data_IF_279097907791
#
_entry.id   IF_279097907791
#
_cell.length_a   1.000
_cell.length_b   1.000
_cell.length_c   1.000
_cell.angle_alpha   90.00
_cell.angle_beta   90.00
_cell.angle_gamma   90.00
#
_symmetry.space_group_name_H-M   'P 1'
#
loop_
_entity.id
_entity.type
_entity.pdbx_description
1 polymer ?
#
# COMPACT_ATOMS: atom_id res chain seq x y z
N UNK A 1 -3.31 -9.28 8.39
CA UNK A 1 -4.83 -8.72 8.61
C UNK A 1 -5.63 -9.19 8.52
N UNK A 2 -6.10 -10.47 8.13
CA UNK A 2 -7.37 -11.22 8.51
C UNK A 2 -7.34 -11.43 10.40
N UNK A 3 -6.55 -11.62 10.77
CA UNK A 3 -6.93 -12.23 11.90
C UNK A 3 -6.52 -10.65 13.28
N UNK A 4 -6.31 -9.39 12.36
CA UNK A 4 -6.36 -7.91 13.38
C UNK A 4 -8.46 -8.03 12.44
N UNK A 5 -9.09 -8.00 11.60
CA UNK A 5 -10.06 -7.98 11.13
C UNK A 5 -10.89 -8.60 12.17
N UNK A 6 -10.55 -9.40 13.35
CA UNK A 6 -11.49 -10.19 14.15
C UNK A 6 -11.03 -9.84 15.84
N UNK A 7 -10.59 -8.54 15.54
CA UNK A 7 -10.45 -7.86 16.70
C UNK A 7 -11.17 -6.70 16.77
N UNK A 8 -11.11 -6.17 18.01
CA UNK A 8 -11.87 -4.70 17.72
C UNK A 8 -11.21 -3.83 18.39
N UNK A 9 -10.28 -3.36 17.87
CA UNK A 9 -8.88 -2.27 17.73
C UNK A 9 -9.80 -1.10 17.25
N UNK A 10 -9.72 -0.14 17.41
CA UNK A 10 -10.09 1.09 17.29
C UNK A 10 -8.90 1.89 16.69
N UNK A 11 -8.98 2.52 15.05
CA UNK A 11 -8.45 3.07 14.37
C UNK A 11 -6.45 2.34 14.09
N UNK A 12 -6.83 0.93 12.94
CA UNK A 12 -5.85 0.42 12.72
C UNK A 12 -5.91 1.37 11.27
N UNK A 13 -4.66 1.24 10.87
CA UNK A 13 -3.78 1.76 9.49
C UNK A 13 -3.37 0.78 9.23
N UNK A 14 -3.27 0.31 7.76
CA UNK A 14 -2.08 -0.74 7.11
C UNK A 14 -1.85 -0.27 5.93
N UNK A 15 -0.84 -0.26 5.84
CA UNK A 15 0.31 0.33 4.78
C UNK A 15 0.55 -0.95 4.58
N UNK A 16 0.14 -1.33 2.72
CA UNK A 16 1.07 -2.24 1.83
C UNK A 16 1.22 -2.12 1.05
N UNK A 17 2.59 -2.85 0.42
CA UNK A 17 3.18 -2.08 -1.13
C UNK A 17 2.70 -3.42 -2.28
N UNK A 18 3.00 -3.32 -3.06
CA UNK A 18 2.74 -3.96 -4.02
C UNK A 18 4.11 -4.56 -4.44
N UNK A 19 4.85 -5.54 -5.41
CA UNK A 19 5.84 -6.26 -6.12
C UNK A 19 6.46 -5.03 -6.34
N UNK A 20 7.92 -5.13 -6.16
CA UNK A 20 8.65 -3.98 -7.50
C UNK A 20 8.55 -2.80 -7.42
N UNK A 21 7.73 -2.51 -5.50
CA UNK A 21 6.62 -0.93 -5.47
C UNK A 21 6.30 0.02 -6.32
N UNK A 22 5.60 -0.65 -7.50
CA UNK A 22 4.52 0.20 -8.54
C UNK A 22 3.66 0.68 -8.05
N UNK A 23 3.30 -0.07 -6.78
CA UNK A 23 1.64 1.06 -5.92
C UNK A 23 1.87 0.44 -4.48
N UNK A 24 1.45 1.24 -3.93
CA UNK A 24 1.09 1.42 -2.54
C UNK A 24 -0.36 1.62 -2.07
N UNK A 25 -0.63 0.63 -1.34
CA UNK A 25 -2.09 0.84 -0.52
C UNK A 25 -2.26 0.81 0.92
N UNK A 26 -2.87 1.60 0.91
CA UNK A 26 -3.30 2.13 2.63
C UNK A 26 -4.36 2.18 2.91
N UNK A 27 -4.87 1.51 3.82
CA UNK A 27 -6.33 1.63 4.59
C UNK A 27 -6.45 1.85 6.10
N UNK A 28 -7.40 2.58 5.92
CA UNK A 28 -8.01 3.47 7.23
C UNK A 28 -9.20 3.10 7.89
N UNK A 29 -9.29 1.36 8.49
CA UNK A 29 -10.54 1.28 8.91
C UNK A 29 -10.26 -0.09 9.49
N UNK A 30 -11.39 -0.10 10.67
CA UNK A 30 -11.50 -1.53 11.38
C UNK A 30 -11.96 -2.35 10.07
N UNK A 31 -11.80 -3.33 9.36
CA UNK A 31 -12.06 -4.54 8.56
C UNK A 31 -11.36 -4.38 7.13
N UNK A 32 -9.95 -3.32 6.97
CA UNK A 32 -9.22 -3.14 5.89
C UNK A 32 -8.81 -4.96 5.32
N UNK A 33 -8.96 -5.61 5.42
CA UNK A 33 -8.32 -6.92 5.05
C UNK A 33 -9.24 -7.51 3.29
N UNK A 34 -10.52 -7.16 3.88
CA UNK A 34 -11.54 -7.81 2.09
C UNK A 34 -10.85 -6.49 1.31
N UNK A 35 -10.87 -5.40 1.60
CA UNK A 35 -10.47 -3.93 0.66
C UNK A 35 -9.28 -4.07 0.14
N UNK A 36 -8.14 -4.56 0.87
CA UNK A 36 -6.69 -4.58 0.81
C UNK A 36 -6.43 -5.43 -0.45
N UNK A 37 -7.15 -6.91 0.07
CA UNK A 37 -6.93 -7.84 -0.89
C UNK A 37 -7.68 -7.70 -2.29
N UNK A 38 -8.61 -7.04 -1.88
CA UNK A 38 -9.53 -6.88 -4.07
C UNK A 38 -8.47 -5.93 -4.27
N UNK A 39 -7.61 -4.61 -3.71
CA UNK A 39 -6.63 -4.23 -4.44
C UNK A 39 -5.50 -4.81 -5.21
N UNK A 40 -5.23 -5.93 -4.29
CA UNK A 40 -4.39 -6.48 -5.05
C UNK A 40 -4.66 -7.53 -5.72
N UNK A 41 -5.88 -8.25 -5.97
CA UNK A 41 -6.29 -9.18 -6.53
C UNK A 41 -6.97 -9.06 -8.08
N UNK A 42 -7.61 -7.65 -7.96
CA UNK A 42 -8.50 -7.41 -8.98
C UNK A 42 -8.46 -5.92 -9.32
N UNK A 43 -7.64 -4.71 -8.80
CA UNK A 43 -7.52 -3.88 -9.10
C UNK A 43 -6.16 -3.62 -9.73
N UNK A 44 -5.07 -3.74 -8.57
CA UNK A 44 -3.48 -3.00 -9.08
C UNK A 44 -3.03 -4.37 -9.68
N UNK A 45 -2.12 -3.50 -10.64
CA UNK A 45 -0.76 -4.63 -11.21
C UNK A 45 0.20 -4.95 -10.19
N UNK A 46 -0.21 -6.19 -9.94
CA UNK A 46 0.64 -6.96 -9.22
C UNK A 46 1.26 -8.29 -9.44
N UNK A 47 2.48 -7.95 -9.93
CA UNK A 47 3.25 -9.32 -10.26
C UNK A 47 4.00 -9.99 -9.64
N UNK A 48 2.56 -11.01 -9.81
CA UNK A 48 3.18 -12.58 -8.56
C UNK A 48 4.03 -13.68 -8.67
N UNK A 49 4.96 -13.59 -10.35
CA UNK A 49 5.85 -14.36 -10.97
C UNK A 49 6.47 -15.05 -10.31
N UNK A 50 7.03 -14.11 -9.45
CA UNK A 50 8.20 -14.45 -8.63
C UNK A 50 8.29 -14.34 -7.16
N UNK A 51 7.42 -14.16 -6.54
CA UNK A 51 6.87 -13.65 -5.37
C UNK A 51 7.45 -14.55 -4.14
N UNK A 52 7.65 -15.85 -4.47
CA UNK A 52 8.42 -16.96 -3.97
C UNK A 52 9.95 -17.51 -4.59
N UNK A 53 10.50 -16.55 -5.36
CA UNK A 53 11.77 -17.12 -6.03
C UNK A 53 12.82 -15.86 -5.88
N UNK A 54 13.89 -16.55 -5.07
CA UNK A 54 14.03 -17.78 -4.88
C UNK A 54 13.90 -18.42 -3.48
N UNK A 55 13.49 -19.46 -3.11
CA UNK A 55 13.36 -20.26 -1.81
C UNK A 55 14.28 -20.09 -1.03
N UNK A 56 14.18 -19.49 -0.19
CA UNK A 56 15.14 -19.48 0.33
C UNK A 56 15.09 -17.79 1.72
N UNK A 57 15.25 -18.06 3.09
CA UNK A 57 15.13 -17.17 4.39
C UNK A 57 15.67 -15.63 4.46
N UNK A 58 14.68 -14.97 4.04
CA UNK A 58 15.46 -13.42 4.03
C UNK A 58 15.54 -13.17 2.81
N UNK A 59 14.92 -12.06 1.61
CA UNK A 59 13.48 -11.21 1.95
C UNK A 59 13.21 -11.15 0.49
N UNK A 60 11.64 -11.64 0.49
CA UNK A 60 10.95 -11.72 -0.58
C UNK A 60 10.23 -10.24 -0.67
N UNK A 61 11.14 -9.19 -1.31
CA UNK A 61 10.81 -7.86 -1.42
C UNK A 61 12.03 -7.20 -1.91
N UNK A 62 12.15 -6.34 -2.47
CA UNK A 62 13.69 -5.69 -3.10
C UNK A 62 14.23 -5.96 -4.69
N UNK A 63 12.99 -6.19 -5.20
CA UNK A 63 13.68 -5.95 -6.42
C UNK A 63 12.92 -4.13 -6.79
N UNK A 64 12.54 -4.15 -5.68
CA UNK A 64 12.81 -2.51 -6.01
C UNK A 64 13.75 -2.03 -4.71
N UNK A 65 14.03 -0.69 -5.52
CA UNK A 65 15.34 -0.06 -5.11
C UNK A 65 14.72 0.44 -3.40
N UNK A 66 15.08 1.09 -2.38
CA UNK A 66 15.05 1.99 -1.23
C UNK A 66 14.11 3.07 -2.00
N UNK A 67 14.84 3.90 -2.84
CA UNK A 67 14.04 5.16 -3.01
C UNK A 67 12.61 4.71 -3.80
N UNK A 68 12.43 3.96 -4.14
CA UNK A 68 11.09 3.36 -4.89
C UNK A 68 10.12 3.26 -3.38
N UNK A 69 10.47 2.57 -2.93
CA UNK A 69 10.04 2.06 -1.28
C UNK A 69 9.71 3.48 -0.36
N UNK A 70 10.45 4.06 -0.50
CA UNK A 70 10.89 4.98 0.23
C UNK A 70 9.94 6.17 0.04
N UNK A 71 9.55 6.66 -1.49
CA UNK A 71 8.88 7.38 -1.87
C UNK A 71 7.57 7.35 -1.79
N UNK A 72 7.07 5.88 -2.19
CA UNK A 72 5.85 5.87 -1.78
C UNK A 72 5.21 5.95 0.02
N UNK A 73 6.48 5.63 0.67
CA UNK A 73 5.39 5.25 1.99
C UNK A 73 5.65 6.83 2.28
N UNK A 74 6.31 7.36 2.61
CA UNK A 74 6.72 8.70 2.86
C UNK A 74 5.44 10.09 2.17
N UNK A 75 5.31 9.43 1.11
CA UNK A 75 3.95 9.53 0.52
C UNK A 75 2.77 9.71 1.73
N UNK A 76 2.74 8.29 1.52
CA UNK A 76 1.57 7.85 1.87
C UNK A 76 1.70 8.57 3.92
N UNK A 77 2.27 8.55 4.36
CA UNK A 77 2.22 8.96 5.67
C UNK A 77 2.31 10.44 5.89
N UNK A 78 3.24 11.29 5.14
CA UNK A 78 2.56 12.75 4.62
C UNK A 78 1.10 12.97 4.40
N UNK A 79 0.10 12.07 3.82
CA UNK A 79 -0.83 12.13 3.48
C UNK A 79 -1.70 12.16 4.44
N UNK A 80 -1.66 11.07 5.36
CA UNK A 80 -1.97 10.93 6.90
C UNK A 80 -2.08 11.64 7.35
N UNK A 81 -0.85 11.99 7.60
CA UNK A 81 -0.62 13.29 8.67
C UNK A 81 -0.91 14.80 8.54
N UNK A 82 -1.22 14.66 6.97
CA UNK A 82 -2.12 16.35 6.26
C UNK A 82 -3.32 15.93 6.68
N UNK A 83 -4.06 14.72 6.52
CA UNK A 83 -5.64 14.88 6.59
C UNK A 83 -5.97 14.60 7.95
N UNK A 84 -5.09 14.00 9.32
CA UNK A 84 -4.98 14.11 10.70
C UNK A 84 -4.80 15.51 11.25
N UNK A 85 -3.95 16.24 10.57
CA UNK A 85 -3.98 17.77 11.18
C UNK A 85 -4.92 18.66 10.34
N UNK A 86 -5.78 18.25 9.78
CA UNK A 86 -6.90 18.83 8.67
C UNK A 86 -8.08 18.55 9.48
N UNK A 87 -8.09 17.52 10.50
CA UNK A 87 -9.37 16.72 11.14
C UNK A 87 -9.90 16.39 9.75
N UNK A 88 -9.54 15.94 8.46
CA UNK A 88 -10.52 14.95 7.38
C UNK A 88 -10.41 13.86 7.70
N UNK A 89 -11.32 13.24 7.31
CA UNK A 89 -11.58 11.83 7.60
C UNK A 89 -10.50 11.33 6.97
N UNK A 90 -10.20 9.55 7.40
CA UNK A 90 -8.74 8.64 7.27
C UNK A 90 -9.54 7.71 6.31
N UNK A 91 -9.61 8.14 4.86
CA UNK A 91 -9.90 7.21 3.81
C UNK A 91 -9.27 6.26 3.50
N UNK A 92 -9.71 5.04 2.94
CA UNK A 92 -8.73 4.05 2.54
C UNK A 92 -8.19 5.12 0.88
N UNK A 93 -7.21 4.73 0.42
CA UNK A 93 -6.36 5.26 -0.49
C UNK A 93 -5.20 4.35 -1.49
N UNK A 94 -5.13 4.36 -2.69
CA UNK A 94 -3.45 4.32 -3.24
C UNK A 94 -3.13 5.14 -4.01
N UNK A 95 -1.88 4.46 -3.75
CA UNK A 95 -0.70 5.40 -4.52
C UNK A 95 -0.07 4.79 -6.04
N UNK A 96 -0.07 5.08 -7.27
CA UNK A 96 0.31 4.18 -7.89
C UNK A 96 1.40 5.32 -9.28
N UNK A 97 2.85 4.55 -9.32
CA UNK A 97 3.79 5.10 -10.07
C UNK A 97 3.35 4.97 -11.83
N UNK A 98 3.29 6.40 -12.35
CA UNK A 98 3.11 6.46 -13.50
C UNK A 98 4.25 6.41 -14.24
N UNK A 99 4.92 5.99 -14.87
CA UNK A 99 6.56 6.21 -15.89
C UNK A 99 6.50 5.89 -17.17
N UNK A 100 4.80 6.50 -17.90
CA UNK A 100 4.98 6.76 -19.18
C UNK A 100 5.53 7.92 -19.55
N UNK A 101 6.28 9.06 -19.26
CA UNK A 101 6.58 10.11 -19.76
C UNK A 101 7.41 10.53 -18.69
N UNK A 102 7.25 10.90 -17.67
CA UNK A 102 7.89 11.03 -16.71
C UNK A 102 7.41 10.59 -14.93
N UNK A 103 7.88 10.39 -14.34
CA UNK A 103 7.69 9.97 -12.74
C UNK A 103 6.61 10.78 -11.90
N UNK A 104 5.21 10.33 -12.05
CA UNK A 104 4.03 11.02 -11.21
C UNK A 104 3.54 9.73 -10.19
N UNK A 105 3.16 10.55 -9.38
CA UNK A 105 2.73 9.59 -7.93
C UNK A 105 1.19 9.81 -8.17
N UNK A 106 0.17 8.99 -8.67
CA UNK A 106 -1.27 9.50 -8.69
C UNK A 106 -1.79 8.74 -7.51
N UNK A 107 -2.56 9.49 -6.72
CA UNK A 107 -3.21 9.47 -5.41
C UNK A 107 -4.77 8.93 -6.04
N UNK A 108 -5.28 7.78 -5.14
CA UNK A 108 -6.33 7.37 -5.81
C UNK A 108 -7.51 7.00 -4.26
N UNK A 109 -8.53 8.15 -3.60
CA UNK A 109 -9.14 7.86 -2.52
C UNK A 109 -10.22 7.37 -2.51
N UNK A 110 -10.90 6.39 -1.83
CA UNK A 110 -12.24 5.62 -1.65
C UNK A 110 -12.78 6.07 -0.51
#
# INVERSE_FOLDING_TARGET
MHILDKLELPNIITISITNKSKALVCACTPKSYRWVMNQYQSILDNDTSDMYNPTGCWSPTFKASYNDIQTLVQYAVKQLNYKMEKGFPLNNFTLEIDESNNIEIKLKEY
#
